data_IF_004991421740
#
_entry.id   IF_004991421740
#
_cell.length_a   1.000
_cell.length_b   1.000
_cell.length_c   1.000
_cell.angle_alpha   90.00
_cell.angle_beta   90.00
_cell.angle_gamma   90.00
#
_symmetry.space_group_name_H-M   'P 1'
#
loop_
_entity.id
_entity.type
_entity.pdbx_description
1 polymer ?
#
# COMPACT_ATOMS: atom_id res chain seq x y z
N UNK A 1 23.67 16.65 -10.49
CA UNK A 1 22.32 15.74 -11.93
C UNK A 1 22.10 14.66 -11.68
N UNK A 2 21.47 13.43 -11.03
CA UNK A 2 21.42 12.61 -11.15
C UNK A 2 20.02 12.31 -11.86
N UNK A 3 19.94 11.95 -13.02
CA UNK A 3 19.35 11.09 -14.01
C UNK A 3 18.83 9.84 -13.10
N UNK A 4 18.46 9.49 -12.38
CA UNK A 4 18.78 8.01 -11.61
C UNK A 4 17.16 7.26 -12.71
N UNK A 5 17.21 6.75 -13.71
CA UNK A 5 16.30 5.94 -14.62
C UNK A 5 15.27 5.43 -13.66
N UNK A 6 14.13 6.65 -13.98
CA UNK A 6 12.82 5.98 -13.86
C UNK A 6 12.36 4.78 -14.80
N UNK A 7 12.75 3.80 -14.25
CA UNK A 7 12.09 2.03 -14.89
C UNK A 7 10.75 2.74 -15.35
N UNK A 8 10.42 3.38 -16.05
CA UNK A 8 9.28 3.21 -17.54
C UNK A 8 9.16 1.78 -17.73
N UNK A 9 8.49 0.75 -17.04
CA UNK A 9 7.61 -0.55 -17.93
C UNK A 9 8.56 -1.46 -16.80
N UNK A 10 7.91 -1.88 -15.12
CA UNK A 10 7.24 -3.06 -15.47
C UNK A 10 5.96 -2.98 -14.82
N UNK A 11 4.97 -3.44 -15.76
CA UNK A 11 3.34 -3.29 -15.33
C UNK A 11 3.34 -4.08 -13.90
N UNK A 12 3.40 -3.68 -13.11
CA UNK A 12 2.90 -4.21 -11.38
C UNK A 12 1.77 -3.44 -10.84
N UNK A 13 1.28 -4.30 -9.99
CA UNK A 13 0.01 -3.68 -8.89
C UNK A 13 0.89 -2.91 -8.00
N UNK A 14 0.27 -2.18 -7.06
CA UNK A 14 1.07 -1.55 -6.20
C UNK A 14 -0.07 -0.64 -4.63
N UNK A 15 0.03 -1.55 -3.92
CA UNK A 15 -0.26 -0.19 -2.83
C UNK A 15 0.60 0.37 -1.41
N UNK A 16 0.26 1.52 -0.91
CA UNK A 16 1.12 2.47 -0.78
C UNK A 16 0.52 2.70 1.01
N UNK A 17 1.64 2.75 2.09
CA UNK A 17 0.90 2.79 3.53
C UNK A 17 1.93 3.53 4.11
N UNK A 18 1.08 4.69 4.60
CA UNK A 18 1.50 5.51 4.60
C UNK A 18 1.78 5.44 6.72
N UNK A 19 3.32 5.51 7.27
CA UNK A 19 3.32 5.54 8.90
C UNK A 19 3.58 6.80 9.24
N UNK A 20 3.21 6.88 10.90
CA UNK A 20 3.64 7.85 11.62
C UNK A 20 4.95 7.50 11.94
N UNK A 21 6.01 6.09 12.08
CA UNK A 21 7.00 5.73 12.17
C UNK A 21 8.01 5.85 11.22
N UNK A 22 9.37 6.18 12.02
CA UNK A 22 10.33 6.31 10.50
C UNK A 22 10.61 5.35 9.85
N UNK A 23 11.07 5.15 9.25
CA UNK A 23 11.77 3.86 8.12
C UNK A 23 12.19 2.73 8.60
N UNK A 24 13.49 3.24 9.90
CA UNK A 24 14.21 1.90 10.26
C UNK A 24 13.14 1.52 11.29
N UNK A 25 12.33 1.88 11.88
CA UNK A 25 11.26 0.79 12.18
C UNK A 25 10.08 0.25 11.91
N UNK A 26 9.81 0.89 10.29
CA UNK A 26 9.01 0.45 9.74
C UNK A 26 9.46 -0.70 8.79
N UNK A 27 10.71 -0.52 8.50
CA UNK A 27 11.81 -2.26 7.68
C UNK A 27 11.45 -3.30 7.98
N UNK A 28 11.88 -3.32 9.20
CA UNK A 28 11.12 -4.65 9.93
C UNK A 28 9.83 -5.68 9.73
N UNK A 29 9.27 -4.30 9.98
CA UNK A 29 7.39 -4.93 9.81
C UNK A 29 6.99 -5.03 8.50
N UNK A 30 7.69 -4.46 7.41
CA UNK A 30 7.46 -4.65 6.12
C UNK A 30 8.36 -6.54 5.91
N UNK A 31 9.72 -6.40 6.35
CA UNK A 31 10.13 -7.57 5.78
C UNK A 31 9.04 -9.05 6.64
N UNK A 32 8.79 -8.79 7.84
CA UNK A 32 7.98 -9.77 8.69
C UNK A 32 6.81 -9.96 7.97
N UNK A 33 6.01 -8.77 7.66
CA UNK A 33 4.60 -9.33 6.40
C UNK A 33 4.94 -9.88 5.15
N UNK A 34 6.31 -9.76 4.62
CA UNK A 34 6.72 -10.81 3.45
C UNK A 34 6.64 -11.94 3.66
N UNK A 35 7.35 -12.22 4.65
CA UNK A 35 7.42 -13.55 5.28
C UNK A 35 6.46 -14.44 5.84
N UNK A 36 5.42 -13.87 6.27
CA UNK A 36 4.15 -14.14 6.68
C UNK A 36 3.30 -14.43 5.70
N UNK A 37 3.58 -13.99 4.43
CA UNK A 37 2.85 -14.35 2.97
C UNK A 37 3.32 -15.49 2.46
N UNK A 38 4.69 -15.91 2.99
CA UNK A 38 6.00 -16.85 2.56
C UNK A 38 6.22 -16.66 1.45
N UNK A 39 6.64 -15.41 1.32
CA UNK A 39 7.26 -15.18 0.58
C UNK A 39 9.09 -15.02 0.72
N UNK A 40 10.19 -15.74 -0.23
CA UNK A 40 10.98 -15.79 -0.06
C UNK A 40 12.36 -14.83 -0.53
N UNK A 41 13.21 -14.32 0.42
CA UNK A 41 14.22 -13.34 -0.46
C UNK A 41 14.95 -13.87 -1.44
N UNK A 42 15.01 -13.26 -2.38
CA UNK A 42 16.18 -13.41 -3.26
C UNK A 42 17.52 -13.41 -3.09
N UNK A 43 18.66 -14.28 -3.06
CA UNK A 43 20.07 -14.35 -2.12
C UNK A 43 20.33 -13.29 -2.86
N UNK A 44 20.63 -12.31 -4.19
CA UNK A 44 21.33 -11.88 -4.88
C UNK A 44 20.82 -10.24 -4.53
N UNK A 45 19.90 -9.94 -4.31
CA UNK A 45 18.78 -8.67 -4.17
C UNK A 45 18.56 -8.78 -3.31
N UNK A 46 18.36 -7.61 -2.40
CA UNK A 46 17.60 -7.76 -0.95
C UNK A 46 16.30 -7.23 -0.91
N UNK A 47 15.66 -6.35 -1.88
CA UNK A 47 14.58 -6.35 -2.37
C UNK A 47 13.72 -7.12 -3.07
N UNK A 48 14.12 -7.69 -3.78
CA UNK A 48 13.25 -8.78 -4.63
C UNK A 48 12.72 -9.98 -3.69
N UNK A 49 11.58 -10.57 -3.34
CA UNK A 49 10.59 -11.81 -3.15
C UNK A 49 10.14 -12.49 -4.08
N UNK A 50 9.96 -13.54 -3.45
CA UNK A 50 9.13 -14.11 -4.56
C UNK A 50 8.26 -14.97 -3.59
N UNK A 51 7.10 -15.50 -4.11
CA UNK A 51 6.64 -16.80 -3.67
C UNK A 51 6.46 -18.06 -4.32
N UNK A 52 5.64 -18.90 -3.50
CA UNK A 52 5.78 -20.86 -4.10
C UNK A 52 5.77 -20.22 -5.53
N UNK A 53 4.95 -19.84 -6.25
CA UNK A 53 4.51 -19.80 -7.41
C UNK A 53 5.71 -19.08 -8.21
N UNK A 54 6.59 -18.33 -7.75
CA UNK A 54 7.87 -17.54 -8.79
C UNK A 54 6.92 -16.18 -9.18
N UNK A 55 6.01 -15.97 -8.10
CA UNK A 55 5.56 -14.53 -8.70
C UNK A 55 6.62 -13.29 -8.29
N UNK A 56 7.06 -12.43 -9.02
CA UNK A 56 8.37 -11.49 -7.87
C UNK A 56 6.99 -10.44 -6.84
N UNK A 57 7.65 -9.83 -5.99
CA UNK A 57 7.20 -9.29 -4.96
C UNK A 57 8.18 -8.17 -4.85
N UNK A 58 8.01 -6.88 -4.13
CA UNK A 58 9.62 -5.86 -3.67
C UNK A 58 8.44 -5.05 -3.03
N UNK A 59 9.28 -4.34 -2.11
CA UNK A 59 9.14 -2.69 -1.53
C UNK A 59 9.75 -1.96 -1.53
N UNK A 60 9.37 -0.32 -1.85
CA UNK A 60 10.14 0.80 -1.39
C UNK A 60 9.84 1.20 -0.24
N UNK A 61 10.93 1.94 0.53
CA UNK A 61 11.13 2.65 1.31
C UNK A 61 11.19 4.23 1.42
N UNK A 62 10.04 5.34 1.21
CA UNK A 62 10.53 6.64 1.09
C UNK A 62 10.03 7.69 2.15
N UNK A 63 10.50 8.61 2.11
CA UNK A 63 9.97 10.20 2.75
C UNK A 63 8.64 10.18 2.13
N UNK A 64 7.91 10.35 3.23
CA UNK A 64 6.32 10.67 2.49
C UNK A 64 6.09 12.27 1.10
N UNK A 65 6.93 13.16 1.53
CA UNK A 65 7.48 14.36 0.20
C UNK A 65 8.01 13.99 -1.22
N UNK A 66 8.40 12.22 -1.47
CA UNK A 66 8.56 11.76 -2.12
C UNK A 66 7.72 11.69 -3.83
N UNK A 67 6.60 11.33 -3.41
CA UNK A 67 5.50 10.99 -4.23
C UNK A 67 4.79 12.08 -4.09
N UNK A 68 4.48 12.21 -2.44
CA UNK A 68 3.07 12.91 -2.13
C UNK A 68 3.72 14.20 -2.07
N UNK A 69 3.27 15.34 -2.40
CA UNK A 69 2.83 17.02 -1.39
C UNK A 69 2.67 16.89 0.14
N UNK A 70 2.64 18.06 0.38
CA UNK A 70 2.13 17.76 1.54
C UNK A 70 0.50 18.30 1.34
N UNK A 71 0.42 18.37 0.62
CA UNK A 71 -1.00 19.04 0.08
C UNK A 71 -1.77 17.61 0.01
N UNK A 72 -1.23 16.76 -0.80
CA UNK A 72 -1.93 15.15 -0.77
C UNK A 72 -1.88 14.42 0.48
N UNK A 73 -0.88 14.68 1.23
CA UNK A 73 -1.29 13.95 3.10
C UNK A 73 -1.60 14.56 3.63
N UNK A 74 -2.15 15.86 3.64
CA UNK A 74 -3.20 16.79 4.61
C UNK A 74 -4.20 16.47 5.00
N UNK A 75 -4.68 16.05 4.18
CA UNK A 75 -6.04 15.05 4.35
C UNK A 75 -6.13 14.25 5.51
N UNK A 76 -4.92 13.21 5.25
CA UNK A 76 -4.50 12.23 5.69
C UNK A 76 -4.05 12.41 7.06
N UNK A 77 -3.18 13.33 7.68
CA UNK A 77 -2.63 13.91 8.50
C UNK A 77 -3.82 14.37 9.54
N UNK A 78 -4.12 15.09 9.13
CA UNK A 78 -5.73 15.50 10.06
C UNK A 78 -6.37 14.75 10.24
N UNK A 79 -6.92 13.47 9.39
CA UNK A 79 -7.08 13.01 10.35
C UNK A 79 -7.09 11.53 11.08
N UNK A 80 -5.79 11.64 10.79
CA UNK A 80 -4.73 10.04 11.67
C UNK A 80 -4.13 11.42 13.03
N UNK A 81 -4.26 12.82 13.06
CA UNK A 81 -4.30 13.67 13.48
C UNK A 81 -2.33 13.59 14.30
N UNK A 82 -1.94 13.05 13.23
CA UNK A 82 -0.36 12.88 13.67
C UNK A 82 -0.07 13.17 11.98
N UNK A 83 1.60 13.45 12.40
CA UNK A 83 2.61 13.77 11.00
C UNK A 83 2.87 12.16 10.53
N UNK A 84 2.92 12.14 9.43
CA UNK A 84 3.24 10.83 8.92
C UNK A 84 5.18 11.14 8.46
N UNK A 85 5.55 9.97 8.84
CA UNK A 85 7.15 10.04 8.58
C UNK A 85 7.70 8.89 7.65
N UNK A 86 6.90 8.25 7.10
CA UNK A 86 7.50 7.28 6.05
C UNK A 86 6.29 6.95 5.28
N UNK A 87 6.15 6.32 3.91
CA UNK A 87 5.51 5.83 3.60
C UNK A 87 6.21 4.42 2.95
N UNK A 88 5.39 3.47 2.37
CA UNK A 88 6.11 2.22 1.74
C UNK A 88 5.10 1.62 0.96
N UNK A 89 5.73 1.55 -0.08
CA UNK A 89 4.97 1.20 -1.19
C UNK A 89 5.18 -0.28 -1.36
N UNK A 90 4.40 -1.54 -1.68
CA UNK A 90 4.24 -2.79 -1.72
C UNK A 90 3.90 -2.69 -2.99
N UNK A 91 4.66 -4.01 -3.90
CA UNK A 91 4.25 -3.95 -5.18
C UNK A 91 4.46 -5.30 -5.44
N UNK A 92 4.12 -6.01 -6.67
CA UNK A 92 3.98 -7.04 -7.20
C UNK A 92 4.27 -7.08 -8.49
N UNK A 93 5.50 -7.27 -9.06
CA UNK A 93 6.30 -6.85 -10.67
C UNK A 93 5.58 -7.35 -11.39
N UNK A 94 4.38 -8.10 -11.70
CA UNK A 94 3.76 -8.65 -12.63
C UNK A 94 2.59 -8.20 -12.36
N UNK A 95 1.71 -7.57 -12.51
CA UNK A 95 -0.26 -7.72 -12.19
C UNK A 95 -1.03 -8.61 -12.50
N UNK A 96 -0.63 -9.83 -12.03
CA UNK A 96 -0.89 -10.93 -11.93
C UNK A 96 -1.93 -10.92 -10.66
N UNK A 97 -3.94 -11.19 -11.19
CA UNK A 97 -4.61 -10.87 -10.18
C UNK A 97 -4.57 -11.77 -9.11
N UNK A 98 -4.05 -12.92 -9.93
CA UNK A 98 -3.62 -13.82 -8.31
C UNK A 98 -2.61 -13.54 -6.93
N UNK A 99 -2.02 -12.60 -7.24
CA UNK A 99 -1.23 -11.93 -6.17
C UNK A 99 -1.86 -10.96 -5.51
N UNK A 100 -2.60 -10.25 -5.54
CA UNK A 100 -3.15 -9.18 -5.31
C UNK A 100 -3.88 -9.35 -3.94
N UNK A 101 -4.37 -10.24 -3.39
CA UNK A 101 -4.87 -11.08 -2.17
C UNK A 101 -3.34 -10.88 -1.14
N UNK A 102 -2.47 -11.36 -1.41
CA UNK A 102 -1.46 -11.12 -0.80
C UNK A 102 -0.56 -9.83 -0.39
N UNK A 103 -0.88 -8.98 -1.34
CA UNK A 103 -0.30 -7.55 -1.49
C UNK A 103 -1.40 -6.74 -0.84
N UNK A 104 -2.59 -7.12 -0.48
CA UNK A 104 -3.52 -6.51 0.36
C UNK A 104 -3.66 -6.81 1.84
N UNK A 105 -3.31 -8.26 1.92
CA UNK A 105 -2.77 -8.80 3.25
C UNK A 105 -1.68 -8.53 4.02
N UNK A 106 -0.56 -8.04 3.39
CA UNK A 106 0.70 -7.06 3.69
C UNK A 106 0.21 -5.58 3.86
N UNK A 107 -0.22 -5.28 3.27
CA UNK A 107 -0.67 -3.85 3.04
C UNK A 107 -1.66 -3.61 4.41
N UNK A 108 -2.72 -4.77 4.78
CA UNK A 108 -3.41 -4.24 5.92
C UNK A 108 -2.18 -4.71 7.11
N UNK A 109 -1.70 -5.72 7.31
CA UNK A 109 -0.79 -6.06 8.30
C UNK A 109 -0.30 -4.90 8.89
N UNK A 110 0.75 -3.92 7.78
CA UNK A 110 1.64 -3.09 7.77
C UNK A 110 0.64 -2.18 8.44
N UNK A 111 -0.60 -1.62 8.10
CA UNK A 111 -1.04 -0.72 8.90
C UNK A 111 -1.73 -0.91 10.17
N UNK A 112 -2.09 -2.23 10.41
CA UNK A 112 -2.29 -2.70 11.60
C UNK A 112 -0.64 -2.29 12.89
N UNK A 113 0.60 -2.86 12.20
CA UNK A 113 1.27 -2.92 13.02
C UNK A 113 2.43 -1.66 13.17
N UNK A 114 2.25 -0.75 12.47
CA UNK A 114 2.49 0.64 11.69
C UNK A 114 1.73 1.75 12.03
N UNK A 115 1.02 1.31 13.06
CA UNK A 115 -0.74 2.67 12.87
C UNK A 115 -0.77 3.08 11.72
N UNK A 116 -0.63 2.69 10.64
CA UNK A 116 -0.68 3.20 9.29
C UNK A 116 -1.74 3.56 8.65
N UNK A 117 -2.02 4.09 7.34
CA UNK A 117 -3.05 4.17 6.40
C UNK A 117 -2.77 3.54 5.39
N UNK A 118 -3.27 2.78 4.61
CA UNK A 118 -3.54 2.31 3.24
C UNK A 118 -3.97 3.37 2.28
N UNK A 119 -3.11 3.72 1.13
CA UNK A 119 -3.53 4.42 0.39
C UNK A 119 -4.22 3.40 -0.86
N UNK A 120 -5.06 3.61 -1.80
CA UNK A 120 -5.75 3.31 -2.47
C UNK A 120 -6.41 3.71 -3.60
N UNK A 121 -5.03 4.02 -4.84
CA UNK A 121 -5.94 4.50 -6.60
C UNK A 121 -6.42 3.66 -7.01
N UNK A 122 -7.82 4.04 -7.13
CA UNK A 122 -8.51 2.96 -8.60
C UNK A 122 -8.58 3.18 -9.71
N UNK A 123 -8.30 2.71 -10.43
CA UNK A 123 -8.19 2.90 -11.88
C UNK A 123 -9.78 2.80 -12.85
N UNK A 124 -10.67 2.28 -12.41
CA UNK A 124 -12.14 2.45 -12.20
C UNK A 124 -13.26 2.85 -11.61
N UNK A 125 -14.19 3.69 -11.82
CA UNK A 125 -14.63 4.27 -10.42
C UNK A 125 -15.27 2.75 -9.50
N UNK A 126 -15.39 3.29 -8.02
CA UNK A 126 -15.70 2.47 -7.55
C UNK A 126 -16.86 1.48 -7.31
N UNK A 127 -17.00 0.50 -7.12
CA UNK A 127 -18.57 0.16 -7.27
C UNK A 127 -19.29 0.86 -6.40
N UNK A 128 -20.48 0.71 -6.61
CA UNK A 128 -21.41 1.86 -5.71
C UNK A 128 -21.34 1.35 -4.23
N UNK A 129 -21.42 2.05 -3.64
CA UNK A 129 -21.15 1.80 -1.87
C UNK A 129 -20.17 1.33 -1.39
N UNK A 130 -18.75 1.35 -2.07
CA UNK A 130 -17.26 1.09 -1.68
C UNK A 130 -17.33 2.12 -0.28
N UNK A 131 -17.08 3.12 -0.31
CA UNK A 131 -16.97 4.28 -0.14
C UNK A 131 -17.83 4.12 1.46
N UNK A 132 -19.10 3.79 1.55
CA UNK A 132 -19.73 3.72 2.70
C UNK A 132 -19.42 2.48 3.65
N UNK A 133 -19.25 0.88 2.76
CA UNK A 133 -18.33 -0.04 3.19
C UNK A 133 -17.16 0.64 4.00
N UNK A 134 -16.54 1.27 3.79
CA UNK A 134 -15.02 1.40 4.35
C UNK A 134 -15.34 2.87 5.63
N UNK A 135 -16.31 3.65 5.35
CA UNK A 135 -16.44 4.23 6.39
C UNK A 135 -17.46 3.59 7.56
N UNK A 136 -18.33 2.35 7.59
CA UNK A 136 -18.76 1.33 8.05
C UNK A 136 -17.96 0.54 8.98
N UNK A 137 -16.96 0.19 8.35
CA UNK A 137 -16.00 -0.77 8.81
C UNK A 137 -14.73 -0.01 9.57
N UNK A 138 -15.06 1.41 9.47
CA UNK A 138 -13.13 1.87 9.96
C UNK A 138 -13.51 3.31 9.18
N UNK A 139 -12.00 4.19 9.37
CA UNK A 139 -12.25 5.16 8.69
C UNK A 139 -11.42 5.48 7.56
N UNK A 140 -11.98 6.58 6.65
CA UNK A 140 -11.70 6.49 4.82
C UNK A 140 -11.73 8.03 5.18
N UNK A 141 -10.80 8.49 4.20
CA UNK A 141 -10.72 9.89 3.95
C UNK A 141 -10.03 9.84 2.03
N UNK A 142 -10.75 10.66 1.61
CA UNK A 142 -10.64 11.14 0.25
C UNK A 142 -9.40 11.71 0.04
N UNK A 143 -8.49 11.29 -0.75
CA UNK A 143 -7.42 11.63 -1.32
C UNK A 143 -7.62 13.06 -2.42
N UNK A 144 -8.71 12.88 -3.09
CA UNK A 144 -8.83 13.94 -4.25
C UNK A 144 -10.03 13.99 -4.32
N UNK A 145 -10.77 14.75 -4.98
CA UNK A 145 -12.09 15.22 -5.71
C UNK A 145 -13.16 14.13 -6.09
N UNK A 146 -12.19 13.22 -6.77
CA UNK A 146 -12.91 12.44 -7.88
C UNK A 146 -13.73 11.25 -7.52
N UNK A 147 -13.06 10.93 -6.28
CA UNK A 147 -13.69 9.63 -5.48
C UNK A 147 -13.11 8.15 -6.00
N UNK A 148 -11.94 8.07 -6.59
CA UNK A 148 -11.06 7.61 -7.04
C UNK A 148 -10.12 7.07 -5.96
N UNK A 149 -9.74 7.82 -5.35
CA UNK A 149 -8.50 7.80 -4.46
C UNK A 149 -8.70 8.06 -2.64
N UNK A 150 -8.45 7.14 -2.15
CA UNK A 150 -8.65 7.11 -0.63
C UNK A 150 -7.86 6.45 0.14
N UNK A 151 -7.18 7.27 1.57
CA UNK A 151 -6.95 6.80 2.92
C UNK A 151 -7.56 5.74 3.61
N UNK A 152 -7.22 4.93 4.06
CA UNK A 152 -8.13 3.83 4.68
C UNK A 152 -7.54 3.21 5.85
N UNK A 153 -7.88 3.26 7.31
CA UNK A 153 -7.31 2.87 8.39
C UNK A 153 -7.01 1.30 7.97
N UNK A 154 -6.56 0.59 9.24
CA UNK A 154 -6.44 -0.81 8.90
C UNK A 154 -7.78 -1.79 9.03
N UNK A 155 -8.59 -1.17 9.67
CA UNK A 155 -10.00 -1.63 9.95
C UNK A 155 -10.74 -1.74 8.66
N UNK A 156 -11.03 -0.49 7.80
CA UNK A 156 -11.71 -0.30 6.12
C UNK A 156 -10.59 -1.13 5.37
N UNK A 157 -9.12 -1.60 5.58
CA UNK A 157 -8.62 -2.45 4.89
C UNK A 157 -8.75 -3.33 4.96
N UNK A 158 -9.27 -4.17 6.60
CA UNK A 158 -9.59 -5.47 6.64
C UNK A 158 -11.24 -5.40 5.82
N UNK A 159 -12.21 -4.80 5.83
CA UNK A 159 -13.25 -4.77 5.20
C UNK A 159 -13.23 -5.18 3.23
N UNK A 160 -12.06 -4.28 2.94
CA UNK A 160 -11.91 -4.38 1.46
C UNK A 160 -11.30 -5.98 1.33
N UNK A 161 -10.07 -6.37 2.06
CA UNK A 161 -9.83 -7.87 1.88
C UNK A 161 -11.26 -9.09 1.84
N UNK A 162 -12.07 -8.67 2.90
CA UNK A 162 -13.22 -9.40 2.69
C UNK A 162 -13.96 -9.56 1.30
N UNK A 163 -13.70 -8.98 0.40
CA UNK A 163 -14.05 -8.46 -0.89
C UNK A 163 -13.23 -8.90 -2.10
N UNK A 164 -13.14 -10.06 -2.87
CA UNK A 164 -11.99 -10.33 -3.53
C UNK A 164 -12.65 -9.72 -4.92
N UNK A 165 -13.44 -9.39 -5.60
CA UNK A 165 -13.51 -8.59 -6.37
C UNK A 165 -13.37 -7.12 -6.51
N UNK A 166 -13.27 -6.37 -5.15
CA UNK A 166 -13.01 -5.42 -5.25
C UNK A 166 -11.34 -4.71 -5.59
N UNK A 167 -10.20 -5.67 -5.68
CA UNK A 167 -9.00 -6.06 -5.97
C UNK A 167 -8.74 -5.81 -7.00
N UNK A 168 -8.98 -4.38 -7.32
CA UNK A 168 -8.71 -4.00 -8.91
C UNK A 168 -8.07 -2.64 -8.61
N UNK A 169 -6.26 -3.09 -8.14
CA UNK A 169 -5.47 -1.60 -7.76
C UNK A 169 -5.44 -1.84 -9.47
N UNK A 170 -4.20 -0.61 -9.38
CA UNK A 170 -3.38 -0.50 -10.73
C UNK A 170 -2.12 -1.28 -10.42
#
# INVERSE_FOLDING_TARGET
>A
MFLGAYSSAMGGTALCVFSPLPAALVEPLVEAAFRAEGLVRHADRTRDWYDAAGRPYAYYLEATDFEFGPEETAPLESAAGVEMACQVQVHIGVSDPAGRPALGRMAHRLAVEADGWVYIDLHDPPPAGIRELFERAGRCVAAADDDTVFFVDAAAMAAWLAHPEFYVIK
#
